data_IF_163355934914
#
_entry.id   IF_163355934914
#
_cell.length_a   1.000
_cell.length_b   1.000
_cell.length_c   1.000
_cell.angle_alpha   90.00
_cell.angle_beta   90.00
_cell.angle_gamma   90.00
#
_symmetry.space_group_name_H-M   'P 1'
#
loop_
_entity.id
_entity.type
_entity.pdbx_description
1 polymer ?
#
# COMPACT_ATOMS: atom_id res chain seq x y z
N UNK A 1 34.40 45.78 -12.38
CA UNK A 1 33.19 45.80 -11.59
C UNK A 1 31.58 44.83 -12.24
N UNK A 2 32.16 43.58 -12.52
CA UNK A 2 31.24 42.29 -11.70
C UNK A 2 30.17 42.95 -10.97
N UNK A 3 28.95 42.28 -11.33
CA UNK A 3 27.84 41.34 -10.56
C UNK A 3 27.04 40.79 -11.71
N UNK A 4 27.84 40.05 -11.97
CA UNK A 4 26.82 38.48 -12.37
C UNK A 4 25.79 38.16 -11.30
N UNK A 5 24.71 38.37 -11.56
CA UNK A 5 23.64 37.90 -10.83
C UNK A 5 22.97 37.07 -11.26
N UNK A 6 23.67 35.73 -10.84
CA UNK A 6 23.21 34.31 -10.34
C UNK A 6 22.12 34.29 -9.75
N UNK A 7 20.75 34.00 -9.97
CA UNK A 7 19.88 34.08 -9.37
C UNK A 7 19.67 32.68 -9.23
N UNK A 8 19.81 32.10 -7.85
CA UNK A 8 19.75 30.68 -7.30
C UNK A 8 17.53 30.37 -7.91
N UNK A 9 17.89 29.68 -8.88
CA UNK A 9 16.18 28.89 -9.10
C UNK A 9 16.24 28.01 -7.53
N UNK A 10 15.56 28.38 -6.72
CA UNK A 10 15.30 27.90 -5.57
C UNK A 10 14.63 26.69 -5.73
N UNK A 11 14.37 25.62 -6.93
CA UNK A 11 13.76 24.44 -6.74
C UNK A 11 13.81 23.90 -5.94
N UNK A 12 12.31 24.13 -5.38
CA UNK A 12 11.42 23.78 -4.18
C UNK A 12 11.31 22.35 -4.17
N UNK A 13 12.34 21.91 -3.15
CA UNK A 13 12.86 20.52 -2.99
C UNK A 13 11.65 20.34 -2.57
N UNK A 14 10.63 19.69 -2.95
CA UNK A 14 9.67 18.83 -2.62
C UNK A 14 9.70 17.80 -2.85
N UNK A 15 9.35 17.17 -1.41
CA UNK A 15 9.89 15.68 -0.76
C UNK A 15 8.68 15.38 -2.03
N UNK A 16 9.03 13.94 -2.01
CA UNK A 16 8.54 12.87 -3.20
C UNK A 16 7.11 12.74 -2.88
N UNK A 17 6.99 12.54 -1.18
CA UNK A 17 5.76 12.26 -0.64
C UNK A 17 5.72 13.07 0.68
N UNK A 18 4.49 12.54 1.38
CA UNK A 18 3.90 13.29 3.18
C UNK A 18 4.96 12.10 3.56
N UNK A 19 5.80 13.36 4.99
CA UNK A 19 5.70 11.98 5.75
C UNK A 19 4.50 11.37 6.41
N UNK A 20 4.84 10.01 7.24
CA UNK A 20 3.67 9.12 7.63
C UNK A 20 3.16 10.19 8.65
N UNK A 21 3.47 10.94 9.42
CA UNK A 21 2.85 12.29 10.03
C UNK A 21 2.45 12.96 9.90
N UNK A 22 2.42 13.28 8.50
CA UNK A 22 1.63 14.51 8.00
C UNK A 22 0.26 14.68 8.38
N UNK A 23 -0.31 13.95 8.31
CA UNK A 23 -2.04 13.51 9.11
C UNK A 23 -2.04 14.05 10.03
N UNK A 24 -1.09 13.55 11.14
CA UNK A 24 -1.38 14.16 12.24
C UNK A 24 -0.84 15.72 12.79
N UNK A 25 0.57 16.01 12.00
CA UNK A 25 0.54 17.42 11.71
C UNK A 25 -0.38 18.48 11.38
N UNK A 26 -0.74 18.10 10.03
CA UNK A 26 -1.86 18.56 9.38
C UNK A 26 -2.95 18.98 10.37
N UNK A 27 -3.52 18.56 11.43
CA UNK A 27 -4.50 18.45 11.99
C UNK A 27 -4.33 19.33 13.52
N UNK A 28 -3.10 19.48 13.53
CA UNK A 28 -2.39 20.01 15.03
C UNK A 28 -1.88 21.25 13.97
N UNK A 29 -2.09 22.26 12.78
CA UNK A 29 -1.81 23.12 12.41
C UNK A 29 -0.56 23.36 11.40
N UNK A 30 0.10 22.22 11.18
CA UNK A 30 1.42 22.36 10.87
C UNK A 30 1.18 23.40 9.63
N UNK A 31 1.00 23.10 8.75
CA UNK A 31 0.57 23.81 7.03
C UNK A 31 0.74 25.59 7.56
N UNK A 32 -0.56 25.87 8.48
CA UNK A 32 -0.64 26.91 9.07
C UNK A 32 0.37 27.83 10.05
N UNK A 33 1.26 27.08 10.62
CA UNK A 33 2.09 27.81 12.00
C UNK A 33 3.45 28.52 10.93
N UNK A 34 3.43 29.67 11.37
CA UNK A 34 4.47 30.33 10.57
C UNK A 34 5.79 30.07 11.62
N UNK A 35 5.91 29.28 12.34
CA UNK A 35 6.67 28.74 13.10
C UNK A 35 7.49 27.49 12.13
N UNK A 36 7.01 26.94 10.84
CA UNK A 36 7.20 26.31 9.61
C UNK A 36 7.42 26.84 8.66
N UNK A 37 8.93 26.81 8.35
CA UNK A 37 8.99 27.80 6.86
C UNK A 37 8.63 26.84 6.00
N UNK A 38 9.04 27.73 4.78
CA UNK A 38 8.18 26.98 3.34
C UNK A 38 9.16 25.30 3.16
N UNK A 39 10.43 25.40 3.28
CA UNK A 39 11.43 24.60 2.88
C UNK A 39 11.10 23.59 3.84
N UNK A 40 10.80 23.74 5.32
CA UNK A 40 9.79 22.26 6.09
C UNK A 40 9.09 21.95 5.60
N UNK A 41 7.57 22.70 5.14
CA UNK A 41 6.75 22.30 4.98
C UNK A 41 6.68 21.04 3.47
N UNK A 42 7.29 21.82 2.55
CA UNK A 42 8.07 21.27 1.09
C UNK A 42 8.74 19.88 1.38
N UNK A 43 9.06 19.90 2.62
CA UNK A 43 10.29 18.51 2.77
C UNK A 43 9.50 17.35 3.70
N UNK A 44 8.50 18.26 4.10
CA UNK A 44 7.40 17.21 5.69
C UNK A 44 6.51 16.58 4.85
N UNK A 45 5.71 17.99 4.23
CA UNK A 45 4.27 17.61 4.20
C UNK A 45 3.56 18.36 2.74
N UNK A 46 4.69 17.84 1.91
CA UNK A 46 4.84 18.44 0.26
C UNK A 46 3.10 18.34 -0.48
N UNK A 47 2.14 17.25 -0.07
CA UNK A 47 1.11 17.09 -0.50
C UNK A 47 0.09 17.26 0.23
N UNK A 48 0.13 17.22 1.66
CA UNK A 48 -0.78 17.48 2.34
C UNK A 48 -0.79 18.56 2.87
N UNK A 49 0.32 19.45 2.71
CA UNK A 49 -0.30 20.87 2.43
C UNK A 49 -0.45 21.85 1.38
N UNK A 50 -1.55 22.60 1.19
CA UNK A 50 -1.65 23.13 0.20
C UNK A 50 -0.41 24.94 -0.26
N UNK A 51 -0.01 25.29 0.82
CA UNK A 51 0.70 26.02 0.86
C UNK A 51 2.32 25.66 0.40
N UNK A 52 2.12 23.96 0.54
CA UNK A 52 3.85 23.68 0.10
C UNK A 52 4.59 24.66 -1.18
N UNK A 53 3.39 24.78 -2.22
CA UNK A 53 3.49 24.75 -3.62
C UNK A 53 3.81 24.01 -4.45
N UNK A 54 3.93 22.62 -3.92
CA UNK A 54 4.22 20.88 -4.50
C UNK A 54 3.32 20.70 -5.08
N UNK A 55 3.71 20.87 -6.96
CA UNK A 55 2.84 20.33 -7.30
C UNK A 55 3.09 18.32 -7.27
N UNK A 56 1.82 17.86 -6.89
CA UNK A 56 1.96 16.69 -6.91
C UNK A 56 1.73 15.71 -8.40
N UNK A 57 3.03 15.67 -8.90
CA UNK A 57 3.19 15.23 -9.97
C UNK A 57 3.54 13.47 -9.60
N UNK A 58 2.83 12.99 -10.40
CA UNK A 58 2.78 11.26 -10.47
C UNK A 58 3.92 11.15 -11.22
N UNK A 59 5.03 10.77 -10.52
CA UNK A 59 6.30 10.24 -11.70
C UNK A 59 6.11 9.61 -12.41
N UNK A 60 6.51 9.77 -13.78
CA UNK A 60 6.62 8.78 -14.91
C UNK A 60 7.36 7.76 -14.93
N UNK A 61 9.23 8.30 -14.42
CA UNK A 61 9.68 6.94 -14.09
C UNK A 61 9.73 6.61 -12.61
N UNK A 62 9.77 5.25 -12.71
CA UNK A 62 10.11 4.12 -11.37
C UNK A 62 11.27 4.61 -10.94
N UNK A 63 11.22 4.12 -9.51
CA UNK A 63 12.95 4.06 -9.06
C UNK A 63 13.41 2.71 -9.52
N UNK A 64 14.35 2.62 -9.93
CA UNK A 64 15.60 1.50 -10.26
C UNK A 64 15.22 0.11 -9.21
N UNK A 65 14.84 0.42 -7.76
CA UNK A 65 14.83 -0.67 -6.59
C UNK A 65 13.08 -1.07 -7.26
N UNK A 66 12.46 -0.46 -7.66
CA UNK A 66 10.47 -0.75 -7.31
C UNK A 66 10.62 -2.49 -7.34
N UNK A 67 10.81 -2.65 -8.63
CA UNK A 67 10.97 -4.44 -8.96
C UNK A 67 11.40 -4.91 -7.09
N UNK A 68 13.01 -4.52 -6.63
CA UNK A 68 13.13 -4.74 -5.41
C UNK A 68 12.17 -5.24 -4.32
N UNK A 69 11.76 -3.97 -4.26
CA UNK A 69 11.01 -3.06 -2.58
C UNK A 69 9.76 -4.25 -3.41
N UNK A 70 8.84 -4.05 -4.39
CA UNK A 70 8.13 -5.21 -4.19
C UNK A 70 7.57 -6.48 -3.89
N UNK A 71 8.70 -7.13 -4.76
CA UNK A 71 8.98 -8.43 -4.19
C UNK A 71 9.67 -8.86 -3.50
N UNK A 72 10.45 -7.77 -2.32
CA UNK A 72 10.86 -8.26 -0.64
C UNK A 72 10.18 -8.31 0.40
N UNK A 73 10.07 -9.69 0.81
CA UNK A 73 9.11 -10.23 1.73
C UNK A 73 9.26 -9.74 3.11
N UNK A 74 9.93 -8.71 3.53
CA UNK A 74 10.14 -7.98 4.49
C UNK A 74 9.24 -6.86 4.31
N UNK A 75 8.94 -6.09 3.57
CA UNK A 75 8.82 -4.81 3.36
C UNK A 75 7.10 -4.87 2.41
N UNK A 76 7.23 -5.40 0.89
CA UNK A 76 5.92 -6.09 0.38
C UNK A 76 5.31 -4.66 0.05
N UNK A 77 6.63 -3.91 -0.55
CA UNK A 77 6.16 -1.78 -0.62
C UNK A 77 4.68 -1.81 -1.74
N UNK A 78 4.42 -2.27 -2.00
CA UNK A 78 3.24 -2.07 -3.24
C UNK A 78 1.77 -2.18 -2.05
N UNK A 79 2.08 -3.37 -1.29
CA UNK A 79 1.04 -4.15 -0.08
C UNK A 79 1.48 -3.18 1.37
N UNK A 80 2.13 -3.05 1.37
CA UNK A 80 2.80 -2.27 2.91
C UNK A 80 1.59 -1.46 3.53
N UNK A 81 1.25 -1.76 4.76
CA UNK A 81 -0.39 -1.15 5.12
C UNK A 81 -0.09 0.47 5.89
N UNK A 82 1.44 0.56 5.58
CA UNK A 82 1.73 1.85 6.58
C UNK A 82 1.99 3.02 5.17
N UNK A 83 1.98 2.32 4.26
CA UNK A 83 2.16 3.32 2.81
C UNK A 83 1.38 3.29 2.01
N UNK A 84 1.18 5.02 2.07
CA UNK A 84 0.12 5.39 1.18
C UNK A 84 -0.04 5.11 -0.50
N UNK A 85 -0.89 5.58 -0.56
CA UNK A 85 -1.00 5.14 -2.35
C UNK A 85 -0.34 6.33 -3.55
N UNK A 86 -0.21 7.62 -2.46
CA UNK A 86 0.70 8.53 -2.72
C UNK A 86 2.26 8.60 -3.18
N UNK A 87 2.83 7.74 -2.28
CA UNK A 87 4.11 7.24 -1.94
C UNK A 87 4.28 6.26 -3.36
N UNK A 88 3.01 5.23 -2.66
CA UNK A 88 3.50 4.05 -4.45
C UNK A 88 3.22 4.73 -5.66
N UNK A 89 2.51 5.87 -5.79
CA UNK A 89 2.70 6.28 -7.36
C UNK A 89 3.76 7.47 -7.65
N UNK A 90 4.28 7.57 -6.08
CA UNK A 90 5.39 8.41 -6.41
C UNK A 90 6.73 7.67 -6.93
N UNK A 91 7.16 6.61 -6.05
CA UNK A 91 8.16 5.77 -6.24
C UNK A 91 7.84 4.46 -7.30
N UNK A 92 7.11 4.18 -7.04
CA UNK A 92 6.73 2.92 -8.45
C UNK A 92 5.51 2.80 -9.04
N UNK A 93 5.62 4.00 -9.57
CA UNK A 93 3.68 4.10 -10.62
C UNK A 93 3.21 2.92 -11.25
N UNK A 94 4.52 2.21 -11.94
CA UNK A 94 4.05 1.12 -13.17
C UNK A 94 4.27 -0.10 -12.54
N UNK A 95 5.15 -0.56 -11.29
CA UNK A 95 5.09 -1.75 -10.80
C UNK A 95 4.32 -1.75 -9.64
N UNK A 96 3.63 -0.58 -9.26
CA UNK A 96 2.46 -0.92 -7.97
C UNK A 96 1.07 -0.49 -8.43
N UNK A 97 1.26 -0.61 -9.48
CA UNK A 97 -0.32 0.22 -10.78
C UNK A 97 -1.58 -0.51 -10.32
N UNK A 98 -1.37 -1.62 -10.07
CA UNK A 98 -2.86 -2.95 -10.00
C UNK A 98 -2.59 -2.39 -8.33
N UNK A 99 -1.72 -2.13 -7.46
CA UNK A 99 -2.01 -1.55 -6.28
C UNK A 99 -2.80 -0.31 -5.90
N UNK A 100 -2.43 0.52 -7.11
CA UNK A 100 -3.02 2.04 -7.10
C UNK A 100 -4.11 2.16 -7.71
N UNK A 101 -4.45 1.66 -8.42
CA UNK A 101 -5.69 1.44 -9.47
C UNK A 101 -6.90 1.11 -8.32
N UNK A 102 -6.45 0.14 -7.52
CA UNK A 102 -7.69 -0.47 -6.77
C UNK A 102 -8.35 -1.72 -7.93
N UNK A 103 -7.25 -2.18 -8.56
CA UNK A 103 -8.21 -3.23 -10.13
C UNK A 103 -8.71 -4.36 -9.34
N UNK A 104 -8.35 -4.73 -8.41
CA UNK A 104 -8.84 -6.15 -8.00
C UNK A 104 -9.59 -5.82 -6.36
N UNK A 105 -10.18 -6.75 -6.37
CA UNK A 105 -11.50 -6.21 -5.06
C UNK A 105 -10.17 -6.99 -3.80
N UNK A 106 -10.44 -8.27 -3.80
CA UNK A 106 -9.21 -8.78 -2.76
C UNK A 106 -7.86 -9.18 -3.87
N UNK A 107 -6.76 -9.11 -2.85
CA UNK A 107 -5.63 -10.09 -3.07
C UNK A 107 -4.80 -10.56 -1.81
N UNK A 108 -3.96 -11.76 -2.03
CA UNK A 108 -3.30 -12.07 -1.17
C UNK A 108 -1.78 -12.51 -1.83
N UNK A 109 -0.79 -11.67 -0.72
CA UNK A 109 0.79 -11.87 -1.16
C UNK A 109 1.76 -12.65 -0.38
N UNK A 110 1.82 -13.80 -1.30
CA UNK A 110 2.21 -14.98 -0.66
C UNK A 110 3.79 -14.97 -1.23
N UNK A 111 4.51 -15.27 -0.02
CA UNK A 111 6.42 -15.55 0.32
C UNK A 111 6.35 -16.89 -0.48
N UNK A 112 7.42 -16.67 -1.98
CA UNK A 112 8.31 -17.87 -2.76
C UNK A 112 9.60 -17.86 -2.63
N UNK A 113 10.24 -18.15 -1.74
CA UNK A 113 11.66 -18.12 -1.62
C UNK A 113 11.61 -16.40 -0.57
N UNK A 114 12.55 -15.66 -2.13
CA UNK A 114 12.90 -14.26 -1.47
C UNK A 114 11.70 -13.65 -2.28
N UNK A 115 11.44 -14.09 -2.45
CA UNK A 115 9.92 -12.70 -3.92
C UNK A 115 8.74 -12.75 -2.84
N UNK A 116 7.83 -12.68 -3.48
CA UNK A 116 6.04 -12.45 -3.47
C UNK A 116 5.27 -12.35 -4.28
N UNK A 117 4.64 -13.60 -4.78
CA UNK A 117 3.98 -13.26 -5.30
C UNK A 117 2.30 -12.84 -5.02
N UNK A 118 1.85 -12.08 -5.59
CA UNK A 118 0.36 -12.09 -6.01
C UNK A 118 -0.75 -12.58 -6.22
N UNK A 119 -1.59 -13.13 -5.69
CA UNK A 119 -2.47 -14.17 -5.92
C UNK A 119 -4.07 -12.95 -5.88
N UNK A 120 -4.95 -13.22 -6.94
CA UNK A 120 -5.70 -11.97 -7.18
C UNK A 120 -7.16 -12.98 -6.70
N UNK A 121 -8.21 -12.55 -6.67
CA UNK A 121 -9.58 -12.89 -7.05
C UNK A 121 -10.76 -11.14 -6.90
N UNK A 122 -11.06 -11.28 -7.87
CA UNK A 122 -12.55 -10.94 -8.13
C UNK A 122 -13.65 -11.21 -7.17
N UNK A 123 -15.12 -10.53 -6.96
CA UNK A 123 -15.74 -10.88 -6.26
C UNK A 123 -16.49 -11.93 -6.58
N UNK A 124 -16.49 -13.02 -6.23
CA UNK A 124 -17.10 -14.57 -6.10
C UNK A 124 -17.09 -14.88 -4.75
N UNK A 125 -18.50 -14.84 -4.18
CA UNK A 125 -19.01 -15.34 -2.78
C UNK A 125 -18.51 -16.79 -3.04
N UNK A 126 -19.18 -17.88 -3.87
CA UNK A 126 -19.15 -19.02 -4.01
C UNK A 126 -17.89 -19.49 -4.62
N UNK A 127 -16.93 -19.62 -4.95
CA UNK A 127 -15.44 -19.72 -5.06
C UNK A 127 -14.43 -19.42 -4.32
N UNK A 128 -13.68 -20.45 -3.52
CA UNK A 128 -12.75 -20.35 -3.19
C UNK A 128 -11.55 -20.29 -3.64
N UNK A 129 -10.38 -19.03 -3.74
CA UNK A 129 -9.43 -19.02 -4.15
C UNK A 129 -7.85 -19.66 -3.69
N UNK A 130 -7.35 -20.87 -4.36
CA UNK A 130 -6.16 -21.14 -3.66
C UNK A 130 -5.70 -20.19 -3.38
N UNK A 131 -4.62 -20.15 -1.83
CA UNK A 131 -3.52 -18.92 -1.89
C UNK A 131 -2.23 -19.53 -2.30
N UNK A 132 -1.90 -20.67 -2.69
CA UNK A 132 -0.67 -21.56 -2.53
C UNK A 132 0.14 -21.36 -1.53
N UNK A 133 -0.12 -20.58 0.26
CA UNK A 133 0.68 -20.71 1.09
C UNK A 133 1.05 -22.69 1.55
N UNK A 134 2.25 -22.31 2.25
CA UNK A 134 2.47 -23.76 2.85
C UNK A 134 3.39 -23.11 4.24
N UNK A 135 3.84 -24.48 4.67
CA UNK A 135 5.04 -24.14 5.84
C UNK A 135 6.66 -23.75 5.37
N UNK A 136 6.24 -23.76 3.86
CA UNK A 136 7.53 -22.81 3.69
C UNK A 136 7.02 -20.97 3.10
N UNK A 137 6.23 -21.51 2.51
CA UNK A 137 5.52 -20.12 1.37
C UNK A 137 4.87 -19.79 2.11
N UNK A 138 4.08 -18.36 3.20
CA UNK A 138 3.81 -17.88 3.88
C UNK A 138 3.02 -16.68 3.33
N UNK A 139 1.69 -16.69 3.68
CA UNK A 139 0.85 -15.47 3.90
C UNK A 139 1.61 -13.97 4.43
N UNK A 140 2.24 -13.05 3.39
CA UNK A 140 3.05 -12.22 4.39
C UNK A 140 1.95 -10.89 4.65
N UNK A 141 0.82 -10.13 3.11
CA UNK A 141 0.29 -9.29 3.26
C UNK A 141 -1.44 -9.60 2.50
N UNK A 142 -2.53 -8.81 3.06
CA UNK A 142 -3.44 -9.37 2.13
C UNK A 142 -4.58 -7.68 1.88
N UNK A 143 -4.56 -7.55 0.27
CA UNK A 143 -5.32 -6.64 0.13
C UNK A 143 -6.79 -7.11 -0.02
N UNK A 144 -7.98 -5.89 0.72
CA UNK A 144 -9.24 -6.06 0.65
C UNK A 144 -9.59 -4.87 0.29
N UNK A 145 -10.76 -4.20 -0.89
CA UNK A 145 -11.23 -3.09 -1.28
C UNK A 145 -12.13 -2.74 0.08
N UNK A 146 -12.17 -1.46 -0.19
CA UNK A 146 -13.48 -0.93 0.37
C UNK A 146 -14.67 -1.78 0.12
N UNK A 147 -15.18 -1.99 1.70
CA UNK A 147 -16.75 -2.55 1.35
C UNK A 147 -16.65 -3.77 0.89
N UNK A 148 -15.41 -4.43 1.04
CA UNK A 148 -15.39 -5.84 0.67
C UNK A 148 -14.83 -6.89 1.70
N UNK A 149 -15.06 -8.32 2.21
CA UNK A 149 -14.73 -8.93 3.00
C UNK A 149 -13.80 -10.08 2.53
N UNK A 150 -13.02 -10.35 2.60
CA UNK A 150 -11.95 -11.14 2.24
C UNK A 150 -12.13 -12.67 3.82
N UNK A 151 -12.26 -13.61 3.73
CA UNK A 151 -12.22 -14.60 4.52
C UNK A 151 -11.53 -16.00 4.05
N UNK A 152 -10.67 -16.12 5.16
CA UNK A 152 -9.90 -17.09 5.21
C UNK A 152 -10.22 -18.67 5.59
N UNK A 153 -9.62 -19.39 5.18
CA UNK A 153 -10.04 -21.05 5.59
C UNK A 153 -8.88 -22.13 5.63
N UNK A 154 -8.39 -22.66 6.32
CA UNK A 154 -7.29 -23.59 6.72
C UNK A 154 -7.35 -24.48 5.45
N UNK A 155 -8.74 -24.95 4.72
CA UNK A 155 -8.78 -25.85 3.66
C UNK A 155 -8.24 -25.18 2.37
N UNK A 156 -7.53 -26.12 1.44
CA UNK A 156 -7.59 -25.10 0.22
C UNK A 156 -8.77 -25.74 -0.52
N UNK A 157 -9.70 -26.33 -0.89
CA UNK A 157 -10.92 -26.56 -1.43
C UNK A 157 -11.97 -26.29 0.12
N UNK A 158 -12.77 -25.21 0.08
CA UNK A 158 -13.26 -25.25 1.09
C UNK A 158 -14.83 -25.34 1.33
N UNK A 159 -15.51 -26.11 1.85
CA UNK A 159 -16.91 -26.80 1.75
C UNK A 159 -17.32 -24.84 2.66
N UNK A 160 -17.59 -24.05 1.63
CA UNK A 160 -18.22 -22.86 2.06
C UNK A 160 -19.07 -23.22 3.53
N UNK A 161 -19.68 -22.56 4.48
CA UNK A 161 -20.20 -22.64 5.48
C UNK A 161 -20.06 -23.69 6.62
N UNK A 162 -19.29 -25.12 6.33
CA UNK A 162 -18.88 -26.15 6.61
C UNK A 162 -17.33 -26.47 7.34
N UNK A 163 -16.82 -25.33 7.18
CA UNK A 163 -15.24 -25.81 7.01
C UNK A 163 -14.66 -24.63 7.91
N UNK A 164 -13.27 -25.48 8.47
CA UNK A 164 -12.88 -24.37 9.42
C UNK A 164 -11.96 -23.25 8.85
N UNK A 165 -12.91 -22.04 9.08
CA UNK A 165 -12.54 -20.40 8.85
C UNK A 165 -11.88 -19.92 9.52
N UNK A 166 -10.93 -19.50 9.35
CA UNK A 166 -9.63 -18.96 10.03
C UNK A 166 -10.00 -16.99 10.34
N UNK A 167 -10.21 -16.70 9.82
CA UNK A 167 -10.34 -15.19 10.10
C UNK A 167 -11.01 -14.42 8.98
N UNK A 168 -11.99 -13.38 9.29
CA UNK A 168 -11.95 -12.14 8.28
C UNK A 168 -11.44 -10.76 8.24
N UNK A 169 -11.76 -10.66 7.22
CA UNK A 169 -10.67 -9.07 7.07
C UNK A 169 -11.65 -8.42 6.54
N UNK A 170 -12.15 -7.05 6.73
CA UNK A 170 -12.63 -6.16 5.79
C UNK A 170 -12.41 -4.84 5.90
N UNK A 171 -12.15 -4.50 4.40
CA UNK A 171 -11.99 -3.62 3.66
C UNK A 171 -12.28 -2.22 4.13
N UNK A 172 -11.66 -1.17 4.73
CA UNK A 172 -12.05 0.01 4.42
C UNK A 172 -11.42 0.98 4.01
N UNK A 173 -12.50 2.41 3.73
CA UNK A 173 -11.63 3.53 3.42
C UNK A 173 -9.98 4.32 3.89
N UNK A 174 -9.94 3.97 5.13
CA UNK A 174 -9.06 4.42 6.00
C UNK A 174 -7.89 2.86 5.74
N UNK A 175 -8.51 2.00 5.45
CA UNK A 175 -7.52 0.24 5.57
C UNK A 175 -8.17 -0.78 4.31
N UNK A 176 -6.77 -0.72 3.21
CA UNK A 176 -7.03 -1.60 2.49
C UNK A 176 -6.01 -2.95 2.25
N UNK A 177 -4.93 -2.40 3.31
CA UNK A 177 -3.93 -3.92 3.37
C UNK A 177 -3.69 -3.36 4.69
N UNK A 178 -3.27 -5.12 4.67
CA UNK A 178 -3.40 -6.03 6.11
C UNK A 178 -2.16 -6.68 6.08
N UNK A 179 -1.35 -6.79 7.10
CA UNK A 179 -0.27 -7.49 7.49
C UNK A 179 -0.56 -8.64 8.43
N UNK A 180 0.04 -9.94 7.88
CA UNK A 180 -0.76 -11.13 8.85
C UNK A 180 0.64 -11.22 9.73
N UNK A 181 0.38 -11.47 10.83
CA UNK A 181 1.30 -11.72 12.08
C UNK A 181 1.16 -13.04 13.11
N UNK A 182 -0.12 -13.77 12.61
CA UNK A 182 -0.67 -14.66 13.03
C UNK A 182 -0.48 -16.34 12.05
N UNK A 183 0.33 -16.95 12.73
CA UNK A 183 0.71 -18.19 12.07
C UNK A 183 -0.07 -19.30 11.04
N UNK A 184 -1.64 -19.29 12.08
CA UNK A 184 -2.41 -20.08 10.64
C UNK A 184 -3.04 -19.21 9.94
N UNK A 185 -3.16 -18.01 9.98
CA UNK A 185 -3.42 -17.18 9.10
C UNK A 185 -2.25 -17.27 7.46
N UNK A 186 -1.44 -17.10 7.90
CA UNK A 186 0.12 -17.20 7.23
C UNK A 186 -0.01 -18.77 6.26
N UNK A 187 -0.97 -19.57 6.98
CA UNK A 187 -0.59 -21.29 6.64
C UNK A 187 -1.77 -21.41 5.76
N UNK A 188 -3.22 -20.32 5.69
CA UNK A 188 -4.47 -20.49 5.32
C UNK A 188 -4.16 -20.82 3.79
N UNK A 189 -4.92 -22.31 3.06
CA UNK A 189 -4.71 -22.76 2.26
C UNK A 189 -5.91 -21.99 1.06
N UNK A 190 -7.05 -21.18 1.04
CA UNK A 190 -7.69 -20.56 -0.01
C UNK A 190 -8.02 -19.35 1.28
N UNK A 191 -8.82 -18.58 -0.12
CA UNK A 191 -9.38 -17.33 0.86
C UNK A 191 -10.80 -17.26 -0.18
N UNK A 192 -11.86 -16.49 0.52
CA UNK A 192 -12.99 -15.86 -0.49
C UNK A 192 -12.89 -14.18 -0.70
N UNK A 193 -13.71 -13.87 -1.50
CA UNK A 193 -13.88 -12.06 -1.62
C UNK A 193 -15.16 -11.82 -1.69
N UNK A 194 -15.92 -11.54 -1.04
CA UNK A 194 -17.17 -10.86 -0.77
C UNK A 194 -17.17 -9.23 -1.00
N UNK A 195 -17.95 -8.64 -1.97
CA UNK A 195 -18.07 -7.20 -1.94
C UNK A 195 -19.69 -7.13 -1.52
N UNK A 196 -20.31 -7.36 -1.53
CA UNK A 196 -21.54 -7.42 -1.47
C UNK A 196 -21.96 -8.17 0.24
N UNK A 197 -21.62 -7.61 1.31
CA UNK A 197 -21.71 -7.85 2.38
C UNK A 197 -23.32 -7.54 2.59
#
# INVERSE_FOLDING_TARGET
VLFSALLPMATSQCAAADHASCTNWVRNGFCANAAYNKAVVQQYCPMACTNSGCVTTTSTTENTNCNKWANDASTVFCAAPNMPKAQKSFFCPTTCAGEIAEAEDCAVYVQNGAQVKKTTAKTDVNTAVKTGASTTNKILNIYVKATCKLSFYASATPVLGNDNHVKDYTGTTAQSFFRLSVQTEKESGSFVCNCNP
#
